data_IF_788848396248
#
_entry.id   IF_788848396248
#
_cell.length_a   1.000
_cell.length_b   1.000
_cell.length_c   1.000
_cell.angle_alpha   90.00
_cell.angle_beta   90.00
_cell.angle_gamma   90.00
#
_symmetry.space_group_name_H-M   'P 1'
#
loop_
_entity.id
_entity.type
_entity.pdbx_description
1 polymer ?
#
# COMPACT_ATOMS: atom_id res chain seq x y z
N UNK A 1 -67.49 10.46 -14.85
CA UNK A 1 -66.82 11.71 -15.15
C UNK A 1 -65.87 12.27 -14.07
N UNK A 2 -65.26 11.41 -13.44
CA UNK A 2 -64.63 11.70 -12.28
C UNK A 2 -63.64 13.05 -12.46
N UNK A 3 -63.82 14.10 -11.98
CA UNK A 3 -62.94 15.31 -12.14
C UNK A 3 -62.12 15.07 -11.28
N UNK A 4 -61.20 14.46 -11.56
CA UNK A 4 -59.53 14.48 -11.02
C UNK A 4 -59.47 16.12 -10.31
N UNK A 5 -59.03 16.66 -9.08
CA UNK A 5 -58.88 17.59 -8.52
C UNK A 5 -56.92 17.65 -9.25
N UNK A 6 -57.17 18.60 -10.17
CA UNK A 6 -55.63 18.62 -10.32
C UNK A 6 -54.56 18.70 -9.72
N UNK A 7 -55.19 19.48 -8.43
CA UNK A 7 -53.87 19.68 -7.27
C UNK A 7 -53.57 18.03 -6.56
N UNK A 8 -54.23 17.58 -6.51
CA UNK A 8 -54.10 15.91 -6.21
C UNK A 8 -53.11 14.99 -6.75
N UNK A 9 -53.12 15.12 -8.09
CA UNK A 9 -52.56 14.72 -8.95
C UNK A 9 -51.13 15.08 -9.31
N UNK A 10 -50.85 16.51 -8.83
CA UNK A 10 -49.46 17.13 -8.89
C UNK A 10 -48.81 16.74 -7.89
N UNK A 11 -49.47 16.33 -6.59
CA UNK A 11 -49.23 15.98 -5.09
C UNK A 11 -48.47 14.79 -5.34
N UNK A 12 -49.15 13.68 -6.22
CA UNK A 12 -48.88 12.51 -6.37
C UNK A 12 -47.73 12.12 -7.62
N UNK A 13 -47.59 13.42 -8.03
CA UNK A 13 -46.03 13.33 -9.30
C UNK A 13 -45.36 13.60 -8.24
N UNK A 14 -45.22 14.45 -7.38
CA UNK A 14 -44.30 15.25 -6.60
C UNK A 14 -43.69 13.94 -5.90
N UNK A 15 -44.71 13.50 -5.37
CA UNK A 15 -44.19 12.08 -4.56
C UNK A 15 -43.73 11.13 -4.83
N UNK A 16 -44.16 10.94 -6.15
CA UNK A 16 -43.04 10.03 -6.93
C UNK A 16 -41.87 10.19 -7.18
N UNK A 17 -41.38 11.56 -7.72
CA UNK A 17 -40.22 11.71 -7.64
C UNK A 17 -39.35 12.36 -6.57
N UNK A 18 -39.68 12.12 -5.58
CA UNK A 18 -38.93 12.52 -4.06
C UNK A 18 -38.78 11.26 -4.05
N UNK A 19 -39.84 10.04 -4.21
CA UNK A 19 -38.85 8.68 -3.89
C UNK A 19 -37.96 8.09 -4.69
N UNK A 20 -38.20 8.37 -5.85
CA UNK A 20 -37.31 7.59 -6.49
C UNK A 20 -36.20 8.27 -6.85
N UNK A 21 -35.90 10.05 -6.35
CA UNK A 21 -34.55 10.35 -6.15
C UNK A 21 -33.72 9.85 -4.30
N UNK A 22 -35.04 9.71 -3.58
CA UNK A 22 -34.26 9.02 -2.65
C UNK A 22 -33.29 7.57 -2.73
N UNK A 23 -34.13 6.69 -3.81
CA UNK A 23 -33.52 5.45 -3.95
C UNK A 23 -32.52 5.58 -4.55
N UNK A 24 -32.45 6.53 -5.39
CA UNK A 24 -30.95 6.30 -6.24
C UNK A 24 -29.76 7.15 -5.24
N UNK A 25 -30.43 8.05 -4.73
CA UNK A 25 -28.93 8.30 -3.29
C UNK A 25 -28.57 7.47 -2.14
N UNK A 26 -29.58 6.13 -2.22
CA UNK A 26 -29.33 5.25 -1.34
C UNK A 26 -28.35 4.40 -2.00
N UNK A 27 -28.33 3.93 -3.37
CA UNK A 27 -27.70 3.27 -4.42
C UNK A 27 -26.34 4.34 -4.51
N UNK A 28 -26.28 5.36 -4.80
CA UNK A 28 -24.74 6.01 -5.20
C UNK A 28 -24.21 5.98 -3.70
N UNK A 29 -24.49 6.26 -2.09
CA UNK A 29 -24.17 6.18 -0.91
C UNK A 29 -23.30 4.20 -0.83
N UNK A 30 -24.43 3.81 -1.39
CA UNK A 30 -23.30 2.03 -1.33
C UNK A 30 -22.07 1.57 -2.10
N UNK A 31 -22.65 2.86 -3.67
CA UNK A 31 -21.12 2.72 -4.42
C UNK A 31 -20.05 3.17 -3.92
N UNK A 32 -20.37 4.44 -3.49
CA UNK A 32 -19.39 5.33 -2.76
C UNK A 32 -18.40 4.56 -1.69
N UNK A 33 -19.41 3.97 -0.79
CA UNK A 33 -18.61 3.32 0.33
C UNK A 33 -17.87 2.23 -0.06
N UNK A 34 -18.45 1.38 -1.18
CA UNK A 34 -17.77 0.24 -1.62
C UNK A 34 -16.43 0.57 -2.59
N UNK A 35 -16.35 1.76 -3.34
CA UNK A 35 -14.74 2.47 -3.73
C UNK A 35 -14.56 2.74 -2.52
N UNK A 36 -14.80 3.33 -1.65
CA UNK A 36 -13.57 4.18 -0.85
C UNK A 36 -12.76 2.85 0.22
N UNK A 37 -13.20 1.52 0.29
CA UNK A 37 -12.65 0.52 1.39
C UNK A 37 -11.47 -0.10 -0.17
N UNK A 38 -12.31 -0.52 -1.25
CA UNK A 38 -11.39 -1.13 -2.32
C UNK A 38 -9.84 0.34 -2.94
N UNK A 39 -10.47 1.23 -3.16
CA UNK A 39 -9.06 2.28 -3.30
C UNK A 39 -8.36 2.90 -1.96
N UNK A 40 -8.63 2.09 -0.61
CA UNK A 40 -7.53 1.98 0.75
C UNK A 40 -6.83 1.03 0.23
N UNK A 41 -7.30 -0.15 0.23
CA UNK A 41 -6.37 -1.32 0.13
C UNK A 41 -5.68 -1.44 -0.95
N UNK A 42 -6.26 -1.06 -2.44
CA UNK A 42 -5.15 -0.72 -3.58
C UNK A 42 -4.36 0.35 -3.46
N UNK A 43 -4.38 1.44 -2.33
CA UNK A 43 -3.04 2.35 -2.25
C UNK A 43 -2.17 2.10 -1.46
N UNK A 44 -2.59 1.52 -0.50
CA UNK A 44 -1.72 0.26 0.60
C UNK A 44 -0.68 0.00 -0.14
N UNK A 45 -1.17 -0.90 -0.92
CA UNK A 45 -0.61 -2.35 -1.95
C UNK A 45 0.87 -1.29 -2.63
N UNK A 46 0.25 -0.45 -3.21
CA UNK A 46 1.30 0.45 -4.54
C UNK A 46 1.61 1.17 -3.62
N UNK A 47 2.02 1.82 -2.18
CA UNK A 47 2.79 2.53 -1.12
C UNK A 47 3.52 1.14 -0.83
N UNK A 48 3.74 0.37 -0.48
CA UNK A 48 4.49 -0.86 -0.14
C UNK A 48 5.22 -1.77 -1.31
N UNK A 49 4.76 -1.60 -2.84
CA UNK A 49 5.56 -1.89 -3.73
C UNK A 49 6.52 -0.33 -3.82
N UNK A 50 6.17 0.54 -3.83
CA UNK A 50 7.06 1.52 -4.34
C UNK A 50 8.31 1.66 -2.79
N UNK A 51 7.18 1.51 -1.50
CA UNK A 51 8.65 0.99 -0.80
C UNK A 51 10.13 0.16 -0.67
N UNK A 52 8.96 -1.06 -1.03
CA UNK A 52 10.07 -2.17 -1.59
C UNK A 52 11.12 -1.78 -2.70
N UNK A 53 10.94 -1.15 -3.58
CA UNK A 53 11.94 -0.82 -4.72
C UNK A 53 12.58 -0.14 -4.26
N UNK A 54 12.24 1.73 -2.99
CA UNK A 54 12.99 2.28 -2.87
C UNK A 54 14.04 1.55 -1.90
N UNK A 55 13.62 0.69 -1.06
CA UNK A 55 14.49 -0.52 -0.48
C UNK A 55 15.79 -1.15 -1.43
N UNK A 56 15.33 -1.87 -2.03
CA UNK A 56 16.01 -2.50 -3.43
C UNK A 56 17.30 -1.32 -4.00
N UNK A 57 16.91 -0.49 -4.33
CA UNK A 57 17.84 0.51 -4.79
C UNK A 57 18.75 0.96 -3.87
N UNK A 58 18.14 1.42 -2.75
CA UNK A 58 19.34 1.82 -1.76
C UNK A 58 20.23 0.55 -1.24
N UNK A 59 19.84 -0.71 -0.66
CA UNK A 59 20.85 -2.44 -1.07
C UNK A 59 21.63 -2.09 -1.96
N UNK A 60 21.32 -1.93 -3.50
CA UNK A 60 21.76 -2.23 -4.38
C UNK A 60 23.16 -0.56 -4.82
N UNK A 61 22.66 0.54 -4.43
CA UNK A 61 23.85 1.91 -4.11
C UNK A 61 24.87 1.08 -2.88
N UNK A 62 24.57 0.60 -1.98
CA UNK A 62 25.74 0.20 -1.12
C UNK A 62 25.89 -1.12 -0.97
N UNK A 63 25.69 -1.74 -2.06
CA UNK A 63 26.66 -2.70 -2.21
C UNK A 63 27.73 -2.07 -3.44
N UNK A 64 26.95 -1.13 -4.61
CA UNK A 64 28.07 -0.57 -5.20
C UNK A 64 28.97 0.19 -4.61
N UNK A 65 28.63 0.53 -3.60
CA UNK A 65 29.51 1.73 -2.91
C UNK A 65 30.74 1.49 -2.19
N UNK A 66 31.32 0.02 -2.27
CA UNK A 66 31.84 -0.75 -1.36
C UNK A 66 30.83 -1.28 -0.04
N UNK A 67 30.29 -2.35 -0.61
CA UNK A 67 29.62 -3.55 0.15
C UNK A 67 29.87 -3.66 1.94
N UNK A 68 29.39 -2.34 2.74
CA UNK A 68 29.87 -1.94 3.78
C UNK A 68 29.29 -3.51 4.84
N UNK A 69 30.57 -3.71 5.49
CA UNK A 69 30.50 -4.84 6.17
C UNK A 69 29.44 -4.59 7.67
N UNK A 70 29.34 -3.16 7.92
CA UNK A 70 28.45 -2.80 8.78
C UNK A 70 27.15 -3.28 8.38
N UNK A 71 26.85 -2.80 7.28
CA UNK A 71 25.27 -2.93 6.95
C UNK A 71 24.83 -4.47 6.27
N UNK A 72 26.13 -5.28 5.87
CA UNK A 72 25.90 -6.38 5.40
C UNK A 72 27.24 -7.49 5.54
N UNK A 73 27.05 -7.51 6.21
CA UNK A 73 28.72 -8.38 7.10
C UNK A 73 27.84 -10.02 6.38
N UNK A 74 26.67 -10.86 6.55
CA UNK A 74 26.58 -11.66 6.33
C UNK A 74 25.15 -12.25 5.23
N UNK A 75 24.78 -13.45 5.05
CA UNK A 75 23.78 -13.73 4.43
C UNK A 75 22.18 -13.52 5.97
N UNK A 76 21.46 -12.73 5.65
CA UNK A 76 20.49 -11.99 6.17
C UNK A 76 19.39 -11.32 6.00
N UNK A 77 18.50 -10.96 6.82
CA UNK A 77 17.05 -10.12 6.24
C UNK A 77 17.52 -9.19 7.75
N UNK A 78 17.84 -7.70 6.85
CA UNK A 78 17.90 -6.65 7.34
C UNK A 78 16.98 -6.00 7.19
N UNK A 79 16.83 -5.36 8.24
CA UNK A 79 15.54 -3.80 8.54
C UNK A 79 16.18 -3.01 7.95
N UNK A 80 15.77 -2.02 6.58
CA UNK A 80 16.38 -0.67 5.93
C UNK A 80 15.79 0.29 6.36
N UNK A 81 14.71 0.19 6.12
CA UNK A 81 13.43 1.46 6.90
C UNK A 81 12.60 1.12 7.13
N UNK A 82 12.37 2.22 7.79
CA UNK A 82 11.89 1.90 8.83
C UNK A 82 10.85 3.42 9.87
N UNK A 83 9.80 3.67 10.21
CA UNK A 83 9.24 4.81 10.51
C UNK A 83 9.83 5.52 11.60
N UNK A 84 10.43 4.53 12.69
CA UNK A 84 10.69 4.96 14.24
C UNK A 84 11.55 3.48 14.63
N UNK A 85 12.82 4.00 15.00
CA UNK A 85 13.68 2.63 15.44
C UNK A 85 15.35 3.44 15.96
N UNK A 86 15.39 2.62 16.52
CA UNK A 86 16.81 2.66 17.11
C UNK A 86 17.87 2.60 15.87
N UNK A 87 18.92 3.72 15.92
CA UNK A 87 20.11 4.09 14.71
C UNK A 87 20.81 2.31 14.66
N UNK A 88 20.30 1.57 13.68
CA UNK A 88 21.42 1.09 12.96
C UNK A 88 22.25 1.08 11.99
N UNK A 89 23.46 0.61 11.61
CA UNK A 89 24.57 1.18 11.11
C UNK A 89 24.10 1.35 9.70
N UNK A 90 22.92 0.59 9.34
CA UNK A 90 22.13 0.39 7.52
C UNK A 90 20.57 0.80 7.69
N UNK A 91 20.38 1.76 8.39
CA UNK A 91 19.10 1.81 8.71
C UNK A 91 18.33 3.38 8.00
N UNK A 92 17.64 3.31 7.08
CA UNK A 92 16.72 4.50 6.77
C UNK A 92 15.85 5.28 7.53
N UNK A 93 16.22 5.92 8.53
CA UNK A 93 14.72 6.69 9.11
C UNK A 93 13.72 7.85 8.23
N UNK A 94 12.76 6.91 7.75
CA UNK A 94 11.93 8.06 7.17
C UNK A 94 10.63 8.39 7.63
N UNK A 95 10.28 9.54 8.26
CA UNK A 95 9.77 9.96 8.82
C UNK A 95 8.13 10.07 8.06
N UNK A 96 8.49 10.05 6.45
CA UNK A 96 7.23 10.44 6.11
C UNK A 96 7.15 9.21 5.28
N UNK A 97 7.15 7.86 6.01
CA UNK A 97 6.69 6.76 5.72
C UNK A 97 5.30 6.36 5.93
N UNK A 98 4.35 6.13 5.26
CA UNK A 98 2.83 6.26 5.00
C UNK A 98 2.67 4.96 5.81
N UNK A 99 1.68 5.73 6.67
CA UNK A 99 1.12 5.08 7.58
C UNK A 99 1.17 3.52 7.66
N UNK A 100 0.64 3.01 6.66
CA UNK A 100 0.24 1.85 6.08
C UNK A 100 1.42 0.41 5.97
N UNK A 101 2.52 1.52 5.73
CA UNK A 101 3.99 0.21 5.58
C UNK A 101 4.81 0.47 7.30
N UNK A 102 4.81 -0.51 7.27
CA UNK A 102 5.67 -0.83 8.97
C UNK A 102 6.95 -0.66 8.87
N UNK A 103 7.63 -1.52 7.83
CA UNK A 103 8.84 -1.98 7.64
C UNK A 103 9.71 -2.52 6.19
N UNK A 104 10.41 -2.52 5.60
CA UNK A 104 11.01 -2.43 4.22
C UNK A 104 12.61 -3.68 5.17
N UNK A 105 12.19 -5.04 4.63
CA UNK A 105 13.34 -5.79 5.20
C UNK A 105 13.76 -6.22 3.98
N UNK A 106 14.81 -5.98 3.44
CA UNK A 106 15.84 -6.86 2.84
C UNK A 106 16.93 -7.67 3.09
N UNK A 107 16.58 -9.09 2.22
CA UNK A 107 17.51 -10.38 2.42
C UNK A 107 18.62 -10.15 1.64
N UNK A 108 19.82 -10.32 1.87
CA UNK A 108 20.66 -10.21 1.56
C UNK A 108 21.32 -11.81 1.54
N UNK A 109 21.49 -12.39 0.54
CA UNK A 109 21.78 -14.06 0.10
C UNK A 109 23.57 -13.85 -0.18
N UNK A 110 24.77 -14.44 -0.01
CA UNK A 110 26.16 -14.46 0.03
C UNK A 110 25.91 -15.69 -1.42
N UNK A 111 26.94 -15.57 -1.83
CA UNK A 111 27.37 -16.65 -3.22
C UNK A 111 27.40 -17.76 -3.04
N UNK A 112 26.96 -18.72 -3.23
CA UNK A 112 26.90 -20.32 -2.61
C UNK A 112 25.72 -20.84 -2.12
N UNK A 113 25.17 -20.02 -1.03
CA UNK A 113 24.07 -20.32 -0.28
C UNK A 113 22.48 -19.74 -0.72
N UNK A 114 22.13 -19.51 -1.97
CA UNK A 114 21.17 -19.75 -2.52
C UNK A 114 20.72 -20.54 -3.82
N UNK A 115 19.52 -20.72 -3.91
CA UNK A 115 18.95 -21.29 -5.91
C UNK A 115 19.15 -20.04 -6.75
N UNK A 116 20.00 -20.23 -7.81
CA UNK A 116 20.57 -19.24 -8.60
C UNK A 116 21.16 -18.05 -8.82
N UNK A 117 21.94 -18.18 -7.57
CA UNK A 117 23.45 -17.44 -7.64
C UNK A 117 23.92 -18.17 -8.92
N UNK A 118 24.17 -17.93 -9.94
CA UNK A 118 25.46 -17.71 -11.22
C UNK A 118 27.04 -17.28 -11.25
N UNK A 119 27.19 -16.22 -11.07
CA UNK A 119 28.09 -15.74 -10.98
C UNK A 119 28.90 -15.82 -9.88
N UNK A 120 30.11 -16.22 -9.46
CA UNK A 120 31.33 -16.14 -8.72
C UNK A 120 30.92 -14.26 -8.02
N UNK A 121 31.29 -14.15 -6.57
CA UNK A 121 31.39 -12.92 -6.25
C UNK A 121 29.62 -12.33 -6.68
N UNK A 122 28.81 -12.32 -7.05
CA UNK A 122 27.41 -12.03 -6.29
C UNK A 122 26.46 -12.26 -5.84
N UNK A 123 26.04 -11.19 -5.54
CA UNK A 123 25.21 -11.06 -3.99
C UNK A 123 23.86 -11.08 -4.72
N UNK A 124 23.02 -12.23 -3.92
CA UNK A 124 21.09 -12.04 -4.50
C UNK A 124 20.71 -11.10 -3.43
N UNK A 125 19.83 -9.84 -4.34
CA UNK A 125 19.03 -9.34 -3.07
C UNK A 125 17.84 -9.32 -3.78
N UNK A 126 16.58 -9.75 -1.88
CA UNK A 126 15.63 -9.37 -2.28
C UNK A 126 14.93 -8.47 -0.95
N UNK A 127 13.86 -7.91 -1.54
CA UNK A 127 13.31 -6.84 -0.56
C UNK A 127 11.58 -7.33 -0.23
N UNK A 128 11.33 -6.92 0.85
CA UNK A 128 10.12 -7.83 1.42
C UNK A 128 9.74 -6.55 1.91
N UNK A 129 8.45 -5.83 2.05
CA UNK A 129 7.99 -4.63 2.60
C UNK A 129 6.79 -5.48 3.42
N UNK A 130 6.67 -5.23 4.43
CA UNK A 130 6.08 -5.58 5.98
C UNK A 130 4.54 -4.13 5.79
N UNK A 131 3.58 -4.40 5.33
CA UNK A 131 2.37 -3.31 5.13
C UNK A 131 1.31 -4.13 6.63
N UNK A 132 0.55 -3.00 6.55
CA UNK A 132 -0.89 -3.20 8.06
C UNK A 132 -1.83 -2.68 7.15
N UNK A 133 -2.94 -3.53 7.19
CA UNK A 133 -4.12 -3.10 6.62
C UNK A 133 -4.96 -2.77 7.65
N UNK A 134 -5.17 -1.80 8.64
CA UNK A 134 -6.11 -1.48 9.45
C UNK A 134 -7.25 -1.34 8.42
N UNK A 135 -8.71 -1.81 8.73
CA UNK A 135 -10.12 -1.03 8.20
C UNK A 135 -10.51 -0.59 9.23
N UNK A 136 -10.89 1.30 8.98
CA UNK A 136 -11.33 1.88 9.72
C UNK A 136 -12.56 1.40 9.92
#
# INVERSE_FOLDING_TARGET
>A
MLSFNKKGMILFIVMGVILVVGIMAIAILRIISSHSRLTHHQVTRIQAQYAARAGVMYALDKLRRNDDAACWPTSGSYTIIMRSSTPGACVVIEPNLPASVSQVDITVYDYGTTPGAVFADARKVSATATFTYTPD
#
